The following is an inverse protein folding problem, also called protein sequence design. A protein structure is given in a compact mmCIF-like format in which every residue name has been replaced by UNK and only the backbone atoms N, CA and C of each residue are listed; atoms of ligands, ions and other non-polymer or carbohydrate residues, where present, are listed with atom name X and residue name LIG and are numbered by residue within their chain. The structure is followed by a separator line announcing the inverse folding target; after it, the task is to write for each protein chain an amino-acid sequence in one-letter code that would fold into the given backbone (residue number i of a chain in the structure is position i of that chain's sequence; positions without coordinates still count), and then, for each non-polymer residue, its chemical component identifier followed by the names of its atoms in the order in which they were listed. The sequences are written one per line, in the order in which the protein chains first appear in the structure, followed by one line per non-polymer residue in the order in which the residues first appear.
data_IF_981290792089
#
_entry.id   IF_981290792089
#
_cell.length_a   1.000
_cell.length_b   1.000
_cell.length_c   1.000
_cell.angle_alpha   90.00
_cell.angle_beta   90.00
_cell.angle_gamma   90.00
#
_symmetry.space_group_name_H-M   'P 1'
#
loop_
_entity.id
_entity.type
_entity.pdbx_description
1 polymer ?
#
# COMPACT_ATOMS: atom_id res chain seq x y z
N UNK A 1 2.63 19.53 -1.07
CA UNK A 1 4.38 19.61 -1.31
C UNK A 1 4.55 18.26 -1.67
N UNK A 2 4.43 16.87 -1.49
CA UNK A 2 4.80 15.67 -1.97
C UNK A 2 4.57 14.97 -3.56
N UNK A 3 3.11 15.72 -3.79
CA UNK A 3 2.46 15.73 -4.70
C UNK A 3 2.82 16.52 -5.76
N UNK A 4 3.12 17.89 -5.74
CA UNK A 4 4.43 18.54 -6.68
C UNK A 4 5.58 17.43 -6.96
N UNK A 5 6.47 17.06 -5.85
CA UNK A 5 7.16 16.41 -6.49
C UNK A 5 7.47 15.28 -7.62
N UNK A 6 6.36 14.72 -6.93
CA UNK A 6 5.78 13.45 -8.15
C UNK A 6 5.30 13.60 -9.47
N UNK A 7 5.14 15.11 -9.47
CA UNK A 7 4.47 15.78 -10.94
C UNK A 7 5.78 15.88 -11.64
N UNK A 8 6.14 16.83 -11.09
CA UNK A 8 8.09 16.92 -11.58
C UNK A 8 9.04 15.77 -11.63
N UNK A 9 8.41 14.54 -11.37
CA UNK A 9 9.33 13.19 -11.68
C UNK A 9 8.72 12.95 -12.57
N UNK A 10 7.55 13.23 -12.93
CA UNK A 10 6.95 12.96 -14.34
C UNK A 10 7.14 13.53 -15.56
N UNK A 11 7.14 15.06 -15.38
CA UNK A 11 7.62 16.08 -16.01
C UNK A 11 9.10 15.85 -16.65
N UNK A 12 10.10 15.68 -15.93
CA UNK A 12 11.17 15.11 -16.32
C UNK A 12 11.47 13.79 -16.67
N UNK A 13 10.81 12.79 -16.34
CA UNK A 13 10.40 11.33 -17.21
C UNK A 13 10.22 11.66 -18.89
N UNK A 14 9.14 12.69 -18.83
CA UNK A 14 8.63 13.33 -20.10
C UNK A 14 9.50 13.87 -21.21
N UNK A 15 10.76 14.85 -20.77
CA UNK A 15 11.46 15.11 -20.64
C UNK A 15 12.46 14.57 -21.60
N UNK A 16 12.94 13.54 -20.44
CA UNK A 16 14.14 12.90 -20.89
C UNK A 16 13.46 11.56 -22.18
N UNK A 17 12.26 11.64 -22.45
CA UNK A 17 11.73 11.01 -23.49
C UNK A 17 12.04 11.56 -24.81
N UNK A 18 11.84 12.75 -24.54
CA UNK A 18 12.31 13.62 -26.28
C UNK A 18 11.11 13.72 -26.58
N UNK A 19 9.60 13.50 -25.86
CA UNK A 19 8.57 13.70 -25.98
C UNK A 19 7.80 15.47 -25.75
N UNK A 20 8.51 16.21 -26.71
CA UNK A 20 7.65 17.12 -26.90
C UNK A 20 6.04 17.07 -26.48
N UNK A 21 5.75 17.23 -25.09
CA UNK A 21 4.21 17.58 -24.78
C UNK A 21 4.10 19.08 -25.46
N UNK A 22 3.44 19.34 -26.03
CA UNK A 22 3.28 20.40 -26.65
C UNK A 22 2.09 20.72 -25.89
N UNK A 23 2.05 21.46 -25.00
CA UNK A 23 1.15 22.39 -24.10
C UNK A 23 0.74 23.94 -25.00
N UNK A 24 0.81 23.65 -26.31
CA UNK A 24 0.27 25.12 -27.26
C UNK A 24 -1.22 24.67 -27.59
N UNK A 25 -2.12 24.58 -26.51
CA UNK A 25 -3.37 24.87 -26.97
C UNK A 25 -3.50 26.69 -27.26
N UNK A 26 -3.35 27.43 -28.39
CA UNK A 26 -4.11 28.35 -28.73
C UNK A 26 -5.63 28.58 -28.66
N UNK A 27 -5.67 29.22 -26.70
CA UNK A 27 -6.85 29.23 -26.80
C UNK A 27 -6.99 31.10 -27.41
N UNK A 28 -8.04 31.22 -27.97
CA UNK A 28 -8.48 32.81 -28.50
C UNK A 28 -8.41 34.00 -27.50
N UNK A 29 -7.95 34.03 -26.32
CA UNK A 29 -8.04 34.72 -25.07
C UNK A 29 -6.62 34.58 -24.61
N UNK A 30 -5.44 35.55 -24.67
CA UNK A 30 -3.99 35.38 -24.24
C UNK A 30 -3.41 35.44 -22.99
N UNK A 31 -3.49 34.32 -22.32
CA UNK A 31 -3.49 33.81 -20.76
C UNK A 31 -2.44 32.45 -21.17
N UNK A 32 -1.03 32.38 -20.92
CA UNK A 32 -0.65 31.33 -21.48
C UNK A 32 -0.87 30.61 -19.82
N UNK A 33 -1.55 29.57 -19.34
CA UNK A 33 -1.73 28.76 -18.50
C UNK A 33 -0.86 27.48 -19.00
N UNK A 34 0.15 27.05 -18.19
CA UNK A 34 0.81 25.92 -18.28
C UNK A 34 -0.10 24.41 -18.08
N UNK A 35 -0.93 23.55 -18.77
CA UNK A 35 -1.98 22.75 -18.70
C UNK A 35 -0.68 21.59 -17.69
N UNK A 36 -1.08 21.77 -16.54
CA UNK A 36 -0.94 20.54 -15.88
C UNK A 36 -0.38 19.23 -16.15
N UNK A 37 0.48 18.47 -16.82
CA UNK A 37 0.40 17.20 -16.96
C UNK A 37 -0.30 16.37 -16.53
N UNK A 38 -0.38 16.56 -15.06
CA UNK A 38 -1.64 15.41 -13.89
C UNK A 38 -3.17 15.63 -15.01
N UNK A 39 -3.35 16.64 -16.02
CA UNK A 39 -5.00 16.86 -16.27
C UNK A 39 -4.97 15.89 -17.94
N UNK A 40 -3.81 15.63 -18.37
CA UNK A 40 -3.09 15.21 -19.52
C UNK A 40 -4.23 13.67 -19.33
N UNK A 41 -4.95 13.13 -21.00
CA UNK A 41 -5.17 12.02 -20.67
C UNK A 41 -4.19 10.60 -21.17
N UNK A 42 -4.48 9.83 -20.88
CA UNK A 42 -3.29 8.54 -20.98
C UNK A 42 -4.15 7.77 -21.76
N UNK A 43 -3.17 8.08 -22.73
CA UNK A 43 -3.75 6.90 -23.94
C UNK A 43 -2.55 5.80 -24.15
N UNK A 44 -2.88 4.53 -23.89
CA UNK A 44 -1.76 3.33 -23.71
C UNK A 44 -1.29 2.92 -25.15
N UNK A 45 -1.97 3.28 -26.19
CA UNK A 45 -1.92 3.03 -27.95
C UNK A 45 -0.72 3.81 -28.13
N UNK A 46 -0.66 4.79 -27.62
CA UNK A 46 0.43 5.88 -28.08
C UNK A 46 1.96 5.40 -27.74
N UNK A 47 3.01 5.08 -28.26
CA UNK A 47 4.39 5.18 -27.90
C UNK A 47 5.14 5.96 -27.05
N UNK A 48 4.59 7.25 -27.26
CA UNK A 48 4.89 8.25 -26.14
C UNK A 48 5.30 7.94 -25.15
N UNK A 49 3.40 7.16 -24.53
CA UNK A 49 3.04 7.39 -23.31
C UNK A 49 4.12 5.78 -22.63
N UNK A 50 4.07 4.96 -23.16
CA UNK A 50 5.10 3.98 -22.73
C UNK A 50 6.58 4.48 -22.79
N UNK A 51 7.06 5.22 -23.75
CA UNK A 51 8.44 5.99 -23.56
C UNK A 51 8.08 6.33 -22.07
N UNK A 52 7.34 7.62 -21.98
CA UNK A 52 7.41 8.58 -20.47
C UNK A 52 7.16 7.85 -19.41
N UNK A 53 6.18 6.12 -19.20
CA UNK A 53 6.52 5.37 -17.80
C UNK A 53 7.74 4.31 -18.22
N UNK A 54 8.46 4.41 -19.49
CA UNK A 54 9.86 3.48 -19.53
C UNK A 54 11.08 4.33 -18.36
N UNK A 55 10.96 6.07 -19.41
CA UNK A 55 11.65 6.94 -18.33
C UNK A 55 11.44 7.08 -16.66
N UNK A 56 9.97 7.40 -16.86
CA UNK A 56 9.30 7.42 -15.37
C UNK A 56 10.54 6.07 -14.21
N UNK A 57 10.12 4.87 -14.81
CA UNK A 57 10.68 3.79 -14.05
C UNK A 57 12.28 4.11 -13.89
N UNK A 58 13.10 4.21 -15.19
CA UNK A 58 14.31 4.48 -14.80
C UNK A 58 14.52 5.45 -14.13
N UNK A 59 13.81 6.52 -13.68
CA UNK A 59 14.54 7.97 -13.12
C UNK A 59 13.81 7.13 -11.27
N UNK A 60 12.63 6.68 -11.47
CA UNK A 60 12.17 6.60 -10.08
C UNK A 60 12.51 5.02 -9.59
N UNK A 61 12.76 4.01 -10.70
CA UNK A 61 12.97 2.19 -10.15
C UNK A 61 11.13 1.72 -10.10
N UNK A 62 10.45 2.92 -9.78
CA UNK A 62 9.23 2.32 -9.83
C UNK A 62 8.82 1.60 -10.83
N UNK A 63 7.75 0.65 -11.16
CA UNK A 63 7.12 0.05 -12.12
C UNK A 63 5.80 -0.42 -11.82
N UNK A 64 5.01 0.43 -12.86
CA UNK A 64 3.51 -0.40 -12.65
C UNK A 64 3.29 -1.56 -13.11
N UNK A 65 2.28 -2.16 -12.36
CA UNK A 65 1.66 -3.71 -13.06
C UNK A 65 0.59 -3.10 -14.27
N UNK A 66 1.31 -4.59 -14.93
CA UNK A 66 0.07 -4.49 -16.00
C UNK A 66 -1.36 -4.47 -15.88
N UNK A 67 -1.67 -5.34 -14.97
CA UNK A 67 -2.92 -5.02 -14.17
C UNK A 67 -3.42 -3.94 -13.76
N UNK A 68 -2.66 -3.09 -13.27
CA UNK A 68 -3.66 -2.22 -12.98
C UNK A 68 -3.60 -0.73 -14.33
N UNK A 69 -2.29 -1.19 -15.13
CA UNK A 69 -2.48 -0.03 -16.47
C UNK A 69 -4.06 -0.57 -17.52
N UNK A 70 -4.29 -2.06 -17.52
CA UNK A 70 -5.55 -2.07 -17.95
C UNK A 70 -6.61 -2.04 -17.07
N UNK A 71 -6.68 -1.96 -15.65
CA UNK A 71 -7.64 -1.39 -15.00
C UNK A 71 -7.55 -0.22 -15.30
N UNK A 72 -6.79 0.54 -15.77
CA UNK A 72 -7.45 2.00 -15.62
C UNK A 72 -8.14 2.64 -17.03
N UNK A 73 -7.52 1.58 -18.75
CA UNK A 73 -8.18 1.52 -19.80
C UNK A 73 -9.91 0.79 -20.09
N UNK A 74 -9.82 -0.03 -19.09
CA UNK A 74 -11.04 -1.31 -18.93
C UNK A 74 -12.53 -0.44 -17.74
N UNK A 75 -12.15 0.89 -17.28
CA UNK A 75 -13.36 1.14 -16.38
C UNK A 75 -14.51 1.96 -17.21
N UNK A 76 -15.89 1.10 -16.63
CA UNK A 76 -16.78 1.49 -17.77
C UNK A 76 -17.59 2.47 -17.97
N UNK A 77 -17.00 3.49 -16.58
CA UNK A 77 -16.99 5.12 -16.69
C UNK A 77 -16.39 6.01 -17.68
N UNK A 78 -16.33 5.64 -19.05
CA UNK A 78 -15.52 6.14 -20.13
C UNK A 78 -15.95 7.25 -20.55
N UNK A 79 -16.07 8.60 -19.10
CA UNK A 79 -16.45 9.59 -19.76
C UNK A 79 -15.37 10.52 -19.17
N UNK A 80 -14.47 9.77 -18.40
CA UNK A 80 -13.70 10.14 -17.53
C UNK A 80 -12.02 9.84 -18.32
N UNK A 81 -11.47 10.09 -18.95
CA UNK A 81 -10.52 8.87 -19.88
C UNK A 81 -9.21 9.01 -18.10
N UNK A 82 -8.77 8.11 -18.46
CA UNK A 82 -7.74 7.25 -17.38
C UNK A 82 -6.56 8.81 -17.55
N UNK A 83 -5.89 9.57 -16.59
CA UNK A 83 -5.44 10.32 -16.44
C UNK A 83 -3.77 10.48 -15.86
N UNK A 84 -2.54 11.11 -16.21
CA UNK A 84 -1.25 10.57 -15.87
C UNK A 84 -1.48 10.88 -13.97
N UNK A 85 -2.59 12.13 -13.61
CA UNK A 85 -2.73 12.06 -12.03
C UNK A 85 -2.69 10.62 -11.67
N UNK A 86 -3.56 9.10 -11.83
CA UNK A 86 -3.84 8.16 -11.71
C UNK A 86 -2.98 7.60 -11.54
N UNK A 87 -1.58 7.76 -12.40
CA UNK A 87 -0.60 7.11 -12.32
C UNK A 87 0.57 7.30 -11.12
N UNK A 88 0.32 9.13 -10.95
CA UNK A 88 0.74 9.90 -9.65
C UNK A 88 0.67 9.41 -8.07
N UNK A 89 -0.96 9.56 -8.32
CA UNK A 89 -2.10 9.30 -7.14
C UNK A 89 -1.06 7.44 -6.58
N UNK A 90 -1.20 6.63 -7.94
CA UNK A 90 -0.89 5.22 -7.74
C UNK A 90 0.73 5.44 -7.16
N UNK A 91 1.52 6.20 -7.55
CA UNK A 91 3.10 6.07 -7.38
C UNK A 91 2.89 6.37 -5.95
N UNK A 92 2.26 7.68 -5.21
CA UNK A 92 2.11 8.25 -4.11
C UNK A 92 1.83 7.10 -2.91
N UNK A 93 0.75 6.66 -3.83
CA UNK A 93 -0.12 5.33 -2.27
C UNK A 93 1.17 4.35 -2.30
N UNK A 94 1.76 3.61 -3.49
CA UNK A 94 2.85 2.50 -3.30
C UNK A 94 3.59 3.27 -2.37
N UNK A 95 4.81 4.64 -2.31
CA UNK A 95 5.77 5.16 -1.86
C UNK A 95 5.56 5.14 -0.62
N UNK A 96 4.19 6.11 -0.17
CA UNK A 96 3.53 6.67 1.82
C UNK A 96 2.80 5.78 2.07
N UNK A 97 2.28 4.64 1.44
CA UNK A 97 1.78 4.03 2.09
C UNK A 97 2.39 2.91 2.42
N UNK A 98 3.20 1.81 3.63
CA UNK A 98 3.67 0.65 3.57
C UNK A 98 2.11 -0.23 3.11
N UNK A 99 2.35 -1.42 2.45
CA UNK A 99 2.07 -2.37 2.33
C UNK A 99 1.63 -3.22 3.62
N UNK A 100 0.54 -3.31 4.38
CA UNK A 100 -0.20 -3.82 5.02
C UNK A 100 0.92 -5.48 5.02
N UNK A 101 1.79 -5.92 5.75
CA UNK A 101 2.45 -7.25 5.63
C UNK A 101 1.65 -8.29 5.78
N UNK A 102 0.79 -7.92 6.81
CA UNK A 102 0.23 -8.83 7.64
C UNK A 102 -1.68 -8.86 8.01
N UNK A 103 -2.13 -9.50 7.86
CA UNK A 103 -3.51 -9.71 7.69
C UNK A 103 -3.87 -9.10 9.35
N UNK A 104 -3.26 -9.04 10.49
CA UNK A 104 -3.80 -8.05 11.42
C UNK A 104 -3.69 -6.79 11.10
N UNK A 105 -2.41 -5.93 10.56
CA UNK A 105 -2.27 -4.77 10.09
C UNK A 105 -3.29 -3.98 9.17
N UNK A 106 -3.59 -5.21 8.23
CA UNK A 106 -4.69 -4.96 7.23
C UNK A 106 -6.52 -4.84 7.89
N UNK A 107 -6.27 -5.11 8.63
CA UNK A 107 -7.45 -5.20 9.42
C UNK A 107 -7.90 -3.73 10.62
N UNK A 108 -6.61 -3.89 11.05
CA UNK A 108 -6.51 -2.59 12.25
C UNK A 108 -6.34 -1.17 11.15
N UNK A 109 -5.84 -1.36 10.04
CA UNK A 109 -6.09 -0.38 9.22
C UNK A 109 -7.33 0.16 8.68
N UNK A 110 -8.11 -0.99 8.87
CA UNK A 110 -10.02 -0.82 8.35
C UNK A 110 -10.53 0.01 9.86
N UNK A 111 -10.01 1.27 10.38
CA UNK A 111 -11.16 2.12 11.40
C UNK A 111 -12.42 1.71 11.01
N UNK A 112 -13.22 0.84 10.29
CA UNK A 112 -14.41 1.09 10.45
C UNK A 112 -14.78 -0.41 11.11
N UNK A 113 -13.87 -1.78 11.31
CA UNK A 113 -13.68 -2.35 12.44
C UNK A 113 -13.19 -2.75 13.72
N UNK A 114 -12.32 -1.48 13.67
CA UNK A 114 -11.22 -1.50 14.60
C UNK A 114 -12.37 -0.09 15.57
N UNK A 115 -12.75 0.75 15.29
CA UNK A 115 -13.58 1.40 15.91
C UNK A 115 -15.04 0.42 16.58
N UNK A 116 -15.41 -0.62 16.18
CA UNK A 116 -16.72 -1.49 16.86
C UNK A 116 -16.36 -1.58 17.89
N UNK A 117 -16.79 -1.68 19.37
CA UNK A 117 -16.68 -2.07 20.22
C UNK A 117 -16.97 -3.41 20.92
N UNK A 118 -17.87 -4.00 19.75
CA UNK A 118 -18.29 -5.77 19.83
C UNK A 118 -17.05 -6.25 19.41
N UNK A 119 -15.90 -6.11 18.45
CA UNK A 119 -14.79 -6.70 17.59
C UNK A 119 -13.12 -6.36 18.43
N UNK A 120 -12.62 -7.34 18.49
CA UNK A 120 -11.05 -7.48 19.07
C UNK A 120 -10.72 -8.10 18.49
N UNK A 121 -9.61 -7.30 17.64
CA UNK A 121 -8.52 -7.92 16.68
C UNK A 121 -7.20 -8.11 17.63
N UNK A 122 -6.42 -9.43 17.52
CA UNK A 122 -5.41 -9.88 18.11
C UNK A 122 -4.37 -10.11 16.88
N UNK A 123 -3.16 -9.54 17.00
CA UNK A 123 -2.51 -9.72 15.95
C UNK A 123 -1.36 -11.38 16.57
N UNK A 124 -2.09 -12.04 17.45
CA UNK A 124 -1.28 -13.55 17.39
C UNK A 124 -2.35 -14.60 17.51
N UNK A 125 -2.76 -15.83 17.37
CA UNK A 125 -3.04 -16.84 18.06
C UNK A 125 -3.25 -16.43 19.35
N UNK A 126 -4.77 -16.74 19.83
CA UNK A 126 -4.89 -17.00 21.59
C UNK A 126 -4.76 -18.07 21.83
N UNK A 127 -4.13 -18.20 22.93
CA UNK A 127 -3.71 -19.50 23.73
C UNK A 127 -4.41 -19.81 24.71
N UNK A 128 -4.49 -21.32 25.23
CA UNK A 128 -5.26 -21.37 26.55
C UNK A 128 -4.60 -21.11 27.49
N UNK A 129 -3.35 -20.27 27.53
CA UNK A 129 -3.00 -19.65 28.42
C UNK A 129 -3.29 -18.53 28.95
N UNK A 130 -3.43 -17.73 27.13
CA UNK A 130 -4.19 -16.15 27.44
C UNK A 130 -6.02 -16.56 27.71
N UNK A 131 -6.52 -17.15 27.37
CA UNK A 131 -8.16 -17.23 28.22
C UNK A 131 -8.15 -17.12 29.58
N UNK A 132 -7.03 -18.40 29.60
CA UNK A 132 -7.05 -18.46 31.27
C UNK A 132 -6.55 -17.51 32.26
N UNK A 133 -5.72 -16.12 31.63
CA UNK A 133 -5.48 -15.14 31.88
C UNK A 133 -6.53 -13.82 31.99
N UNK A 134 -7.55 -14.06 30.86
CA UNK A 134 -8.85 -13.36 31.08
C UNK A 134 -9.69 -13.18 31.72
N UNK A 135 -9.75 -14.46 32.26
CA UNK A 135 -10.59 -15.07 33.62
C UNK A 135 -9.89 -14.75 34.50
N UNK A 136 -8.90 -14.81 34.54
CA UNK A 136 -7.73 -14.56 36.14
C UNK A 136 -7.44 -15.99 36.63
N UNK A 137 -8.10 -17.07 35.81
CA UNK A 137 -7.71 -18.32 36.68
C UNK A 137 -6.21 -18.98 36.51
N UNK A 138 -5.28 -18.19 35.67
CA UNK A 138 -4.48 -18.45 35.13
C UNK A 138 -3.11 -18.42 36.98
N UNK A 139 -3.33 -17.52 37.40
CA UNK A 139 -2.78 -17.10 38.60
C UNK A 139 -3.09 -17.81 39.91
N UNK A 140 -3.78 -18.82 39.86
CA UNK A 140 -3.98 -20.07 40.63
C UNK A 140 -3.34 -21.18 40.40
N UNK A 141 -3.30 -21.67 38.45
CA UNK A 141 -2.73 -22.42 38.53
C UNK A 141 -1.48 -22.38 38.19
N UNK A 142 -0.69 -20.92 38.12
CA UNK A 142 0.30 -21.10 38.16
C UNK A 142 1.04 -21.33 39.86
N UNK A 143 0.34 -20.18 40.72
CA UNK A 143 0.90 -21.28 42.07
C UNK A 143 0.55 -22.43 42.67
N UNK A 144 -0.38 -23.08 41.94
CA UNK A 144 -0.71 -24.71 42.06
C UNK A 144 0.84 -25.02 41.75
N UNK A 145 1.14 -25.48 40.38
CA UNK A 145 2.52 -25.50 39.49
C UNK A 145 3.64 -24.97 40.41
N UNK A 146 3.84 -23.66 40.79
CA UNK A 146 5.24 -23.79 41.50
C UNK A 146 4.90 -24.37 42.76
N UNK A 147 3.84 -24.73 43.55
CA UNK A 147 3.93 -25.24 45.23
C UNK A 147 4.00 -26.74 44.74
N UNK A 148 3.83 -27.44 43.78
CA UNK A 148 4.31 -28.65 43.19
C UNK A 148 5.71 -28.98 42.33
N UNK A 149 6.49 -27.68 42.62
CA UNK A 149 7.25 -28.24 41.44
C UNK A 149 7.77 -28.44 39.94
N UNK A 150 6.47 -28.52 39.41
CA UNK A 150 5.91 -28.52 38.51
C UNK A 150 6.39 -27.05 37.29
N UNK A 151 7.01 -27.36 36.26
CA UNK A 151 7.13 -26.36 34.96
C UNK A 151 5.56 -25.25 34.79
N UNK A 152 5.69 -24.04 35.26
CA UNK A 152 4.27 -23.39 34.70
C UNK A 152 4.39 -22.96 33.08
N UNK A 153 5.89 -23.43 32.80
CA UNK A 153 5.30 -23.12 30.87
C UNK A 153 6.58 -24.27 30.74
N UNK A 154 6.10 -24.47 29.56
CA UNK A 154 7.26 -25.36 29.02
C UNK A 154 7.38 -26.54 29.32
N UNK A 155 8.39 -27.25 28.94
CA UNK A 155 8.63 -28.87 29.24
C UNK A 155 9.83 -28.74 30.27
N UNK A 156 9.50 -29.38 31.55
CA UNK A 156 10.93 -29.82 32.18
C UNK A 156 12.02 -30.20 30.85
N UNK A 157 13.33 -30.36 31.22
CA UNK A 157 14.45 -30.66 30.17
C UNK A 157 14.93 -31.80 31.12
N UNK A 158 14.16 -33.05 30.87
CA UNK A 158 14.36 -33.97 31.13
C UNK A 158 15.25 -34.05 29.33
N UNK A 159 16.38 -34.47 29.82
CA UNK A 159 17.67 -35.19 29.02
C UNK A 159 16.86 -36.25 28.08
N UNK A 160 16.75 -36.04 26.85
CA UNK A 160 15.53 -37.04 26.29
C UNK A 160 16.85 -38.03 26.32
N UNK A 161 15.79 -39.52 27.05
CA UNK A 161 16.29 -40.52 27.33
C UNK A 161 15.88 -41.47 25.63
N UNK A 162 17.27 -41.02 25.19
CA UNK A 162 17.07 -42.21 23.91
C UNK A 162 16.70 -43.36 23.83
N UNK A 163 15.96 -43.59 23.51
CA UNK A 163 15.19 -45.21 22.99
C UNK A 163 15.61 -45.83 21.56
#
# INVERSE_FOLDING_TARGET
MIIQLAELLLRDAADHAGVELFTTVEDEEGGEKEKDLASQTLDLTNPATFQIIKSFRALTGFAFADSFLSSLVARPDAAANATYADLITHYLDATTKPAPTNVYESLVAKHELAAQPNVLIFPRRETPVDKDKEVGQWKVIEKELAQRGLPVLGRLSVSSSSS
#
